data_IF_483431537645
#
_entry.id   IF_483431537645
#
_cell.length_a   1.000
_cell.length_b   1.000
_cell.length_c   1.000
_cell.angle_alpha   90.00
_cell.angle_beta   90.00
_cell.angle_gamma   90.00
#
_symmetry.space_group_name_H-M   'P 1'
#
loop_
_entity.id
_entity.type
_entity.pdbx_description
1 polymer ?
#
# COMPACT_ATOMS: atom_id res chain seq x y z
N UNK A 1 26.17 6.39 5.17
CA UNK A 1 25.71 5.61 4.81
C UNK A 1 25.75 4.22 5.79
N UNK A 2 24.21 3.71 5.83
CA UNK A 2 23.96 3.14 7.47
C UNK A 2 23.59 1.64 6.66
N UNK A 3 24.02 0.76 7.31
CA UNK A 3 23.26 -0.69 7.26
C UNK A 3 22.66 -0.83 8.04
N UNK A 4 21.41 -1.62 7.48
CA UNK A 4 20.63 -2.13 8.75
C UNK A 4 20.36 -3.73 8.48
N UNK A 5 20.74 -4.49 9.43
CA UNK A 5 20.77 -5.84 9.35
C UNK A 5 21.16 -6.63 10.26
N UNK A 6 20.07 -7.55 10.82
CA UNK A 6 20.62 -8.73 12.21
C UNK A 6 21.11 -9.59 11.50
N UNK A 7 20.90 -10.52 12.60
CA UNK A 7 21.86 -12.28 12.49
C UNK A 7 20.82 -13.01 11.39
N UNK A 8 19.48 -12.57 11.64
CA UNK A 8 18.76 -12.96 10.63
C UNK A 8 17.43 -12.09 9.93
N UNK A 9 16.24 -12.53 9.14
CA UNK A 9 15.36 -12.29 8.58
C UNK A 9 14.99 -11.38 9.94
N UNK A 10 14.41 -11.95 10.80
CA UNK A 10 13.56 -11.86 11.82
C UNK A 10 13.83 -10.34 12.94
N UNK A 11 15.45 -10.53 12.77
CA UNK A 11 16.27 -9.50 13.93
C UNK A 11 16.31 -8.34 12.49
N UNK A 12 16.50 -8.58 11.82
CA UNK A 12 16.54 -7.58 10.82
C UNK A 12 14.89 -6.66 10.82
N UNK A 13 13.78 -7.25 10.24
CA UNK A 13 12.85 -6.75 10.13
C UNK A 13 12.27 -6.34 11.79
N UNK A 14 12.68 -6.68 12.85
CA UNK A 14 12.39 -5.92 14.15
C UNK A 14 13.52 -4.58 14.29
N UNK A 15 14.63 -4.37 13.47
CA UNK A 15 15.63 -3.32 13.02
C UNK A 15 15.11 -2.50 12.24
N UNK A 16 14.48 -2.66 10.92
CA UNK A 16 13.59 -2.36 10.48
C UNK A 16 12.61 -1.56 10.65
N UNK A 17 11.82 -1.87 11.41
CA UNK A 17 10.80 -1.47 12.24
C UNK A 17 10.89 -0.53 12.96
N UNK A 18 12.01 -0.51 14.11
CA UNK A 18 12.02 0.34 14.88
C UNK A 18 13.18 1.88 14.61
N UNK A 19 13.35 1.46 13.22
CA UNK A 19 14.02 2.85 12.50
C UNK A 19 12.60 3.39 11.53
N UNK A 20 11.66 2.88 11.21
CA UNK A 20 10.63 3.24 10.23
C UNK A 20 9.71 4.10 11.48
N UNK A 21 9.54 3.30 12.37
CA UNK A 21 8.26 3.64 13.38
C UNK A 21 9.09 3.75 14.91
N UNK A 22 9.34 4.93 15.69
CA UNK A 22 9.48 5.37 16.71
C UNK A 22 8.64 4.04 17.69
N UNK A 23 7.50 4.46 18.02
CA UNK A 23 6.31 4.32 18.83
C UNK A 23 5.52 3.64 17.76
N UNK A 24 4.68 2.36 17.18
CA UNK A 24 4.00 2.11 16.55
C UNK A 24 2.79 2.35 17.03
N UNK A 25 1.76 2.47 16.19
CA UNK A 25 0.42 2.24 16.65
C UNK A 25 0.32 0.80 16.35
N UNK A 26 0.29 0.17 15.13
CA UNK A 26 0.05 -1.09 14.96
C UNK A 26 1.07 -1.65 14.53
N UNK A 27 1.29 -3.43 14.87
CA UNK A 27 2.06 -4.23 14.50
C UNK A 27 1.66 -5.06 13.93
N UNK A 28 2.13 -6.07 12.67
CA UNK A 28 1.01 -6.62 11.59
C UNK A 28 2.87 -8.15 12.04
N UNK A 29 2.26 -9.37 12.09
CA UNK A 29 3.20 -10.46 12.08
C UNK A 29 2.71 -11.28 11.31
N UNK A 30 3.72 -11.48 10.35
CA UNK A 30 3.53 -12.92 9.25
C UNK A 30 4.66 -13.25 9.23
N UNK A 31 4.25 -14.56 8.43
CA UNK A 31 6.14 -15.92 8.52
C UNK A 31 6.84 -15.32 7.79
N UNK A 32 7.97 -14.98 8.57
CA UNK A 32 9.56 -15.27 7.57
C UNK A 32 9.79 -16.23 6.88
N UNK A 33 9.42 -17.07 6.34
CA UNK A 33 9.37 -18.39 5.84
C UNK A 33 8.77 -18.70 4.49
N UNK A 34 7.55 -18.11 4.29
CA UNK A 34 7.03 -18.08 3.10
C UNK A 34 5.94 -16.31 3.17
N UNK A 35 6.41 -15.93 1.80
CA UNK A 35 6.10 -14.13 1.77
C UNK A 35 4.96 -14.04 1.42
N UNK A 36 3.68 -14.82 0.46
CA UNK A 36 2.54 -13.92 0.35
C UNK A 36 1.99 -13.18 1.69
N UNK A 37 1.60 -13.70 2.80
CA UNK A 37 1.08 -12.75 3.64
C UNK A 37 1.57 -11.81 4.24
N UNK A 38 3.21 -11.75 4.42
CA UNK A 38 4.39 -10.97 4.62
C UNK A 38 3.96 -9.23 3.21
N UNK A 39 3.72 -9.75 2.14
CA UNK A 39 3.48 -9.05 1.15
C UNK A 39 2.44 -7.80 1.41
N UNK A 40 1.39 -8.78 1.60
CA UNK A 40 -0.22 -8.22 1.89
C UNK A 40 -0.10 -7.08 3.47
N UNK A 41 0.66 -7.77 4.40
CA UNK A 41 1.03 -6.70 5.47
C UNK A 41 2.11 -5.14 5.50
N UNK A 42 3.06 -5.54 4.12
CA UNK A 42 3.83 -4.61 3.84
C UNK A 42 2.99 -3.51 2.77
N UNK A 43 1.82 -3.71 2.01
CA UNK A 43 1.12 -3.47 1.04
C UNK A 43 0.31 -2.10 3.08
N UNK A 44 -0.12 -2.87 3.64
CA UNK A 44 -0.72 -1.97 4.61
C UNK A 44 0.32 -1.20 5.23
N UNK A 45 1.40 -1.29 5.81
CA UNK A 45 2.32 -1.03 6.06
C UNK A 45 2.73 0.51 5.79
N UNK A 46 3.16 -0.01 4.01
CA UNK A 46 3.45 1.19 3.33
C UNK A 46 2.19 2.48 3.29
N UNK A 47 0.81 1.77 3.70
CA UNK A 47 -0.24 3.12 3.40
C UNK A 47 -0.87 3.48 4.42
N UNK A 48 -0.89 2.76 5.45
CA UNK A 48 -0.86 3.35 6.98
C UNK A 48 0.04 3.61 7.54
N UNK A 49 0.20 5.01 8.17
CA UNK A 49 1.42 5.52 9.44
C UNK A 49 0.97 4.69 10.55
N UNK A 50 2.38 5.13 11.32
CA UNK A 50 2.43 4.08 12.67
C UNK A 50 2.30 2.58 12.28
N UNK A 51 2.20 1.92 10.89
CA UNK A 51 2.19 0.64 11.08
C UNK A 51 3.53 -0.10 10.81
N UNK A 52 3.93 -1.17 11.33
CA UNK A 52 5.06 -2.02 10.89
C UNK A 52 4.80 -3.41 11.06
N UNK A 53 5.53 -3.86 10.19
CA UNK A 53 5.18 -5.87 10.03
C UNK A 53 6.64 -6.09 10.98
N UNK A 54 6.33 -7.05 11.51
CA UNK A 54 7.37 -8.36 12.03
C UNK A 54 7.51 -9.20 11.62
N UNK A 55 8.14 -10.41 11.47
CA UNK A 55 8.28 -11.98 11.17
C UNK A 55 8.51 -12.68 12.00
N UNK A 56 7.72 -13.95 12.29
CA UNK A 56 7.36 -15.06 12.54
C UNK A 56 8.12 -16.74 12.49
N UNK A 57 8.87 -17.29 12.54
CA UNK A 57 9.73 -18.61 12.20
C UNK A 57 7.77 -19.69 11.82
N UNK A 58 7.35 -19.33 10.99
CA UNK A 58 5.89 -20.39 10.68
C UNK A 58 5.28 -19.82 12.02
N UNK A 59 4.77 -20.71 12.91
CA UNK A 59 3.95 -20.51 13.56
C UNK A 59 4.87 -20.39 15.36
N UNK A 60 5.92 -20.22 15.14
CA UNK A 60 6.58 -20.21 16.23
C UNK A 60 6.98 -18.37 16.39
N UNK A 61 7.37 -18.06 17.63
CA UNK A 61 7.77 -16.80 18.11
C UNK A 61 9.19 -16.47 18.15
N UNK A 62 10.06 -15.78 17.03
CA UNK A 62 11.48 -15.88 17.26
C UNK A 62 11.54 -14.34 18.48
N UNK A 63 12.38 -14.86 19.35
CA UNK A 63 13.25 -13.81 20.34
C UNK A 63 13.23 -12.26 19.89
N UNK A 64 13.77 -12.00 18.73
CA UNK A 64 13.92 -10.87 18.09
C UNK A 64 12.54 -10.41 17.62
N UNK A 65 11.73 -10.81 17.26
CA UNK A 65 10.11 -10.67 17.03
C UNK A 65 9.19 -10.31 18.09
N UNK A 66 9.90 -11.33 19.58
CA UNK A 66 8.65 -10.96 20.75
C UNK A 66 9.51 -9.99 21.85
N UNK A 67 10.83 -9.69 21.44
CA UNK A 67 11.54 -8.78 22.36
C UNK A 67 10.80 -7.60 21.86
N UNK A 68 10.86 -7.26 20.34
CA UNK A 68 10.24 -5.64 19.70
C UNK A 68 8.67 -5.46 20.34
N UNK A 69 7.60 -6.68 20.05
CA UNK A 69 6.32 -6.06 20.60
C UNK A 69 6.27 -5.74 22.13
N UNK A 70 7.02 -6.73 22.77
CA UNK A 70 6.60 -6.60 24.84
C UNK A 70 7.50 -5.05 25.03
N UNK A 71 8.74 -4.66 24.21
CA UNK A 71 8.76 -3.00 24.09
C UNK A 71 8.17 -2.03 23.92
N UNK A 72 7.58 -2.19 22.20
CA UNK A 72 6.93 -1.71 21.85
C UNK A 72 5.11 -1.54 22.45
N UNK A 73 4.70 -2.09 23.15
CA UNK A 73 3.99 -2.55 24.16
C UNK A 73 4.00 -2.07 25.29
N UNK A 74 4.87 -2.13 26.36
CA UNK A 74 5.69 -0.80 27.05
C UNK A 74 5.78 0.16 26.86
N UNK A 75 6.16 0.75 25.94
CA UNK A 75 6.00 2.06 25.19
C UNK A 75 4.77 2.83 24.77
N UNK A 76 3.79 2.13 24.46
CA UNK A 76 2.74 2.64 23.78
C UNK A 76 1.74 2.53 25.11
N UNK A 77 2.27 2.18 26.60
CA UNK A 77 1.15 2.21 27.28
C UNK A 77 -0.34 0.91 27.53
N UNK A 78 0.68 -0.13 26.58
CA UNK A 78 -0.03 -1.29 26.39
C UNK A 78 -1.48 -1.01 25.58
N UNK A 79 -1.19 0.22 24.23
CA UNK A 79 -1.81 0.94 22.93
C UNK A 79 -1.76 0.07 22.23
N UNK A 80 -0.70 -1.15 22.17
CA UNK A 80 -0.02 -1.72 21.21
C UNK A 80 -1.43 -2.52 19.99
N UNK A 81 -1.71 -2.03 19.01
CA UNK A 81 -3.04 -3.34 18.05
C UNK A 81 -1.92 -4.18 17.58
N UNK A 82 -1.67 -5.09 17.51
CA UNK A 82 -0.91 -6.57 17.70
C UNK A 82 -2.31 -7.19 16.04
N UNK A 83 -1.41 -7.66 15.14
CA UNK A 83 -2.25 -8.28 13.82
C UNK A 83 -1.87 -9.46 13.60
N UNK A 84 -1.90 -10.20 13.81
CA UNK A 84 -1.84 -12.05 13.45
C UNK A 84 -1.97 -12.27 11.44
N UNK A 85 -1.32 -12.09 10.89
CA UNK A 85 -1.41 -12.01 9.44
C UNK A 85 -1.23 -13.31 8.99
N UNK A 86 -2.10 -14.14 8.27
CA UNK A 86 -2.14 -15.26 7.64
C UNK A 86 -2.10 -16.54 8.97
N UNK A 87 -2.48 -17.88 8.45
CA UNK A 87 -2.47 -19.12 9.65
C UNK A 87 -1.37 -19.29 10.74
N UNK A 88 0.12 -19.13 10.32
CA UNK A 88 1.07 -19.17 10.94
C UNK A 88 1.75 -17.85 11.63
N UNK A 89 1.37 -16.49 11.20
CA UNK A 89 1.18 -15.24 12.32
C UNK A 89 0.53 -15.61 13.19
N UNK A 90 -1.02 -15.76 13.09
CA UNK A 90 -1.85 -15.69 14.10
C UNK A 90 -1.29 -16.99 15.21
N UNK A 91 -0.83 -18.21 14.67
CA UNK A 91 -0.07 -19.00 15.37
C UNK A 91 0.63 -19.06 16.15
N UNK A 92 1.89 -18.23 15.53
CA UNK A 92 3.01 -17.43 16.37
C UNK A 92 2.43 -16.54 17.69
N UNK A 93 1.86 -15.72 17.25
CA UNK A 93 1.27 -14.48 18.18
C UNK A 93 0.49 -15.58 19.55
N UNK A 94 -0.19 -16.91 19.36
CA UNK A 94 -0.81 -17.57 20.24
C UNK A 94 0.32 -17.95 20.45
N UNK A 95 1.18 -19.16 20.29
CA UNK A 95 2.47 -19.68 21.20
C UNK A 95 2.95 -19.14 21.67
N UNK A 96 3.53 -17.68 21.97
CA UNK A 96 3.98 -16.64 22.42
C UNK A 96 2.94 -16.15 23.25
N UNK A 97 1.64 -16.58 23.85
CA UNK A 97 0.82 -16.18 24.72
C UNK A 97 0.64 -14.54 24.87
N UNK A 98 0.30 -14.50 23.73
CA UNK A 98 -0.40 -12.81 23.22
C UNK A 98 -1.69 -12.86 23.08
N UNK A 99 -2.45 -11.91 23.91
CA UNK A 99 -3.85 -11.97 23.75
C UNK A 99 -4.36 -10.94 22.90
N UNK A 100 -5.73 -10.51 22.90
CA UNK A 100 -6.24 -9.71 22.48
C UNK A 100 -5.86 -9.09 20.75
N UNK A 101 -5.10 -9.54 20.24
CA UNK A 101 -4.83 -9.68 18.90
C UNK A 101 -5.55 -9.50 18.09
N UNK A 102 -5.75 -8.89 17.00
CA UNK A 102 -7.04 -9.27 15.95
C UNK A 102 -5.89 -10.17 14.85
N UNK A 103 -6.81 -10.80 13.90
CA UNK A 103 -6.26 -11.63 12.97
C UNK A 103 -6.84 -11.23 11.34
N UNK A 104 -6.08 -11.51 10.47
CA UNK A 104 -6.63 -11.51 9.12
C UNK A 104 -5.72 -12.81 8.47
N UNK A 105 -6.41 -13.95 8.46
CA UNK A 105 -5.80 -15.07 8.00
C UNK A 105 -7.18 -16.05 7.72
N UNK A 106 -7.03 -16.36 5.92
CA UNK A 106 -7.49 -17.14 5.02
C UNK A 106 -7.68 -18.55 5.34
N UNK A 107 -8.38 -19.23 4.36
CA UNK A 107 -7.96 -20.41 3.85
C UNK A 107 -6.17 -20.96 3.13
N UNK A 108 -6.04 -19.67 2.46
CA UNK A 108 -4.74 -19.11 1.62
C UNK A 108 -4.74 -18.02 1.72
N UNK A 109 -3.19 -18.25 0.58
CA UNK A 109 -2.78 -16.49 0.44
C UNK A 109 -3.91 -15.48 -0.25
N UNK A 110 -4.57 -16.19 -0.89
CA UNK A 110 -5.59 -15.19 -1.62
C UNK A 110 -6.41 -14.52 -0.99
N UNK A 111 -7.33 -15.54 -0.38
CA UNK A 111 -8.36 -15.53 1.06
C UNK A 111 -7.70 -14.64 2.05
N UNK A 112 -6.79 -14.54 2.24
CA UNK A 112 -5.72 -13.60 3.61
C UNK A 112 -5.37 -12.71 3.24
N UNK A 113 -5.00 -12.67 2.06
CA UNK A 113 -5.10 -10.51 1.23
C UNK A 113 -6.45 -10.07 0.64
N UNK A 114 -7.11 -11.19 0.64
CA UNK A 114 -8.97 -10.37 0.78
C UNK A 114 -9.06 -10.04 1.90
N UNK A 115 -8.89 -10.44 3.29
CA UNK A 115 -9.24 -9.91 4.78
C UNK A 115 -8.10 -9.01 4.65
N UNK A 116 -6.99 -9.05 4.40
CA UNK A 116 -6.32 -7.86 4.88
C UNK A 116 -6.79 -6.62 4.11
N UNK A 117 -7.17 -6.99 3.14
CA UNK A 117 -7.95 -5.79 1.66
C UNK A 117 -9.17 -5.05 2.99
N UNK A 118 -9.64 -5.99 3.43
CA UNK A 118 -11.18 -5.70 4.33
C UNK A 118 -11.54 -4.91 5.11
N UNK A 119 -9.77 -5.15 5.85
CA UNK A 119 -9.74 -4.99 7.89
C UNK A 119 -9.12 -3.93 7.50
N UNK A 120 -7.98 -3.62 6.46
CA UNK A 120 -7.00 -2.31 6.06
C UNK A 120 -8.03 -1.32 5.33
N UNK A 121 -8.82 -1.24 4.27
CA UNK A 121 -8.66 -0.24 3.39
C UNK A 121 -10.57 -0.33 3.17
N UNK A 122 -11.16 0.12 3.80
CA UNK A 122 -12.38 0.63 3.75
C UNK A 122 -12.90 1.49 2.47
N UNK A 123 -12.98 1.48 1.58
CA UNK A 123 -13.66 2.44 0.49
C UNK A 123 -11.95 3.03 -0.28
N UNK A 124 -11.55 1.78 -0.58
CA UNK A 124 -9.72 1.82 -1.32
C UNK A 124 -10.48 3.13 -2.44
N UNK A 125 -9.05 3.96 -2.95
CA UNK A 125 -9.34 4.81 -4.09
C UNK A 125 -8.96 4.02 -5.18
N UNK A 126 -7.86 2.71 -4.91
CA UNK A 126 -6.87 2.42 -5.96
C UNK A 126 -7.18 0.50 -5.45
N UNK A 127 -6.89 -0.24 -5.97
CA UNK A 127 -6.83 -1.25 -6.20
C UNK A 127 -5.38 -2.17 -6.75
N UNK A 128 -4.72 -2.90 -5.98
CA UNK A 128 -3.29 -3.62 -6.87
C UNK A 128 -4.09 -4.83 -7.21
N UNK A 129 -3.61 -5.73 -8.14
CA UNK A 129 -3.29 -6.98 -7.96
C UNK A 129 -2.14 -7.66 -8.63
N UNK A 130 -1.87 -8.54 -7.75
CA UNK A 130 -0.56 -9.40 -8.14
C UNK A 130 -0.45 -10.99 -8.05
N UNK A 131 0.55 -11.26 -8.70
CA UNK A 131 0.62 -13.11 -8.78
C UNK A 131 0.85 -13.28 -7.06
N UNK A 132 0.36 -14.14 -7.06
CA UNK A 132 0.41 -14.68 -5.25
C UNK A 132 1.61 -15.81 -5.50
N UNK A 133 1.95 -16.28 -6.82
CA UNK A 133 3.41 -16.86 -7.22
C UNK A 133 4.66 -16.43 -7.21
N UNK A 134 4.50 -14.97 -7.37
CA UNK A 134 6.37 -14.47 -7.61
C UNK A 134 6.32 -13.18 -7.28
N UNK A 135 7.45 -13.47 -6.30
CA UNK A 135 7.50 -12.13 -4.97
C UNK A 135 8.13 -10.81 -5.80
N UNK A 136 9.12 -11.21 -6.86
CA UNK A 136 9.59 -9.53 -7.01
C UNK A 136 8.22 -8.64 -7.92
N UNK A 137 7.56 -8.90 -8.34
CA UNK A 137 6.14 -7.98 -8.93
C UNK A 137 5.45 -7.42 -7.50
N UNK A 138 4.99 -8.22 -6.84
CA UNK A 138 4.25 -7.66 -5.85
C UNK A 138 4.84 -6.99 -4.66
N UNK A 139 6.42 -7.33 -4.42
CA UNK A 139 7.18 -6.41 -3.50
C UNK A 139 7.27 -4.67 -4.36
N UNK A 140 7.11 -4.58 -5.39
CA UNK A 140 7.52 -3.43 -6.21
C UNK A 140 5.94 -2.95 -6.00
N UNK A 141 4.92 -3.56 -6.18
CA UNK A 141 3.45 -3.24 -5.65
C UNK A 141 3.27 -2.52 -4.17
N UNK A 142 3.99 -2.77 -3.24
CA UNK A 142 3.81 -2.25 -2.28
C UNK A 142 4.71 -1.24 -2.10
N UNK A 143 5.46 -0.13 -2.16
CA UNK A 143 6.24 0.81 -2.58
C UNK A 143 5.40 1.27 -3.54
N UNK A 144 4.35 1.03 -4.08
CA UNK A 144 3.77 1.88 -5.45
C UNK A 144 2.69 2.38 -4.26
N UNK A 145 2.14 1.21 -3.55
CA UNK A 145 0.99 1.77 -2.82
C UNK A 145 0.76 2.38 -1.59
N UNK A 146 2.28 2.87 -1.38
CA UNK A 146 2.73 3.62 -0.64
C UNK A 146 1.93 5.22 -0.85
N UNK A 147 2.09 5.25 -2.13
CA UNK A 147 1.13 6.50 -2.56
C UNK A 147 0.12 6.94 -3.12
N UNK A 148 -0.76 5.90 -3.15
CA UNK A 148 -2.12 5.92 -3.94
C UNK A 148 -3.17 5.11 -2.92
N UNK A 149 -2.65 4.57 -1.47
CA UNK A 149 -3.64 3.69 -0.12
C UNK A 149 -4.46 3.32 -0.98
N UNK A 150 -3.84 1.93 -0.97
CA UNK A 150 -4.86 0.55 -1.81
C UNK A 150 -4.21 -0.69 -1.19
N UNK A 151 -5.09 -1.66 -1.68
CA UNK A 151 -4.72 -3.24 -0.83
C UNK A 151 -4.11 -3.59 -1.88
N UNK A 152 -3.28 -5.16 -1.92
CA UNK A 152 -2.70 -5.52 -2.43
C UNK A 152 -3.19 -6.94 -2.67
N UNK A 153 -4.34 -7.48 -3.58
CA UNK A 153 -4.69 -8.56 -3.79
C UNK A 153 -3.87 -9.59 -4.60
N UNK A 154 -3.53 -11.03 -3.94
CA UNK A 154 -3.50 -11.88 -4.89
C UNK A 154 -4.28 -12.51 -5.51
N UNK A 155 -3.69 -12.70 -6.80
CA UNK A 155 -4.24 -13.51 -8.00
C UNK A 155 -4.00 -15.08 -7.94
N UNK A 156 -4.45 -15.62 -8.04
CA UNK A 156 -4.09 -17.06 -8.73
C UNK A 156 -3.92 -17.14 -10.49
N UNK A 157 -2.48 -17.57 -10.51
CA UNK A 157 -2.34 -17.06 -11.59
C UNK A 157 -2.63 -18.77 -12.84
N UNK A 158 -3.38 -19.53 -12.27
CA UNK A 158 -3.97 -20.61 -13.13
C UNK A 158 -5.66 -20.27 -12.88
N UNK A 159 -6.34 -20.17 -11.67
CA UNK A 159 -7.84 -19.90 -11.36
C UNK A 159 -7.75 -18.69 -11.15
N UNK A 160 -7.38 -17.56 -11.88
CA UNK A 160 -7.43 -16.24 -11.77
C UNK A 160 -8.55 -15.40 -10.43
N UNK A 161 -8.44 -14.20 -10.78
CA UNK A 161 -9.33 -13.74 -9.76
C UNK A 161 -10.47 -14.22 -8.98
N UNK A 162 -10.62 -14.31 -7.76
CA UNK A 162 -11.36 -15.44 -6.84
C UNK A 162 -12.74 -14.63 -7.16
N UNK A 163 -14.17 -15.96 -6.67
CA UNK A 163 -14.93 -14.67 -7.01
C UNK A 163 -15.37 -14.08 -5.81
N UNK A 164 -14.97 -14.17 -4.73
CA UNK A 164 -15.14 -13.59 -3.49
C UNK A 164 -14.01 -11.96 -3.32
N UNK A 165 -12.99 -12.37 -3.87
CA UNK A 165 -12.55 -11.26 -4.60
C UNK A 165 -12.85 -10.14 -5.44
N UNK A 166 -13.44 -10.73 -6.31
CA UNK A 166 -14.34 -9.59 -7.31
C UNK A 166 -15.44 -9.57 -7.24
N UNK A 167 -16.37 -9.98 -5.91
CA UNK A 167 -17.77 -9.22 -5.53
C UNK A 167 -17.00 -8.03 -4.05
N UNK A 168 -15.99 -8.75 -3.79
CA UNK A 168 -15.60 -7.38 -3.17
C UNK A 168 -15.28 -5.85 -3.89
N UNK A 169 -14.24 -6.37 -4.63
CA UNK A 169 -14.08 -4.83 -6.03
C UNK A 169 -15.32 -4.93 -6.02
N UNK A 170 -16.27 -5.03 -6.64
CA UNK A 170 -17.72 -4.62 -6.85
C UNK A 170 -18.08 -3.72 -6.11
N UNK A 171 -18.40 -4.45 -4.46
CA UNK A 171 -18.61 -3.66 -3.49
C UNK A 171 -18.08 -2.36 -3.10
N UNK A 172 -16.58 -1.95 -3.69
CA UNK A 172 -15.64 -0.80 -3.41
C UNK A 172 -15.83 0.19 -4.54
N UNK A 173 -16.83 -0.10 -5.66
CA UNK A 173 -16.69 0.19 -6.70
C UNK A 173 -16.71 1.99 -6.32
N UNK A 174 -17.52 2.31 -5.73
CA UNK A 174 -18.33 3.58 -5.22
C UNK A 174 -17.09 4.65 -4.97
N UNK A 175 -15.85 3.99 -4.24
CA UNK A 175 -14.83 4.55 -4.18
C UNK A 175 -13.31 4.21 -4.96
N UNK A 176 -13.55 3.26 -5.10
CA UNK A 176 -12.69 2.38 -6.58
C UNK A 176 -12.54 3.84 -7.68
N UNK A 177 -11.35 4.39 -7.63
CA UNK A 177 -10.84 5.03 -9.00
C UNK A 177 -9.97 4.41 -9.97
N UNK A 178 -9.05 3.58 -9.94
CA UNK A 178 -8.01 2.66 -10.47
C UNK A 178 -7.59 1.80 -10.13
N UNK A 179 -7.34 0.77 -10.87
CA UNK A 179 -6.67 -0.87 -10.86
C UNK A 179 -5.93 -0.96 -11.43
N UNK A 180 -4.72 -1.37 -10.64
CA UNK A 180 -3.72 -1.96 -11.21
C UNK A 180 -2.99 -2.99 -10.93
N UNK A 181 -2.76 -3.63 -12.30
CA UNK A 181 -1.93 -4.93 -12.08
C UNK A 181 -0.85 -5.44 -11.99
N UNK A 182 0.14 -6.10 -11.62
CA UNK A 182 1.77 -6.08 -10.93
C UNK A 182 1.88 -7.52 -11.94
N UNK A 183 2.62 -7.59 -12.99
CA UNK A 183 3.47 -8.66 -13.02
C UNK A 183 3.40 -8.92 -15.15
N UNK A 184 4.35 -9.42 -15.36
CA UNK A 184 4.10 -10.20 -16.99
C UNK A 184 2.72 -11.25 -16.70
N UNK A 185 2.37 -11.11 -18.59
CA UNK A 185 1.24 -12.18 -18.70
C UNK A 185 1.82 -13.26 -18.03
N UNK A 186 2.79 -13.85 -18.18
CA UNK A 186 3.31 -15.35 -17.47
C UNK A 186 3.16 -15.25 -16.16
N UNK A 187 3.00 -14.11 -15.26
CA UNK A 187 2.46 -13.79 -13.66
C UNK A 187 1.35 -14.15 -13.63
N UNK A 188 1.01 -12.95 -14.52
CA UNK A 188 -1.18 -12.70 -14.39
C UNK A 188 -1.52 -13.30 -16.06
N UNK A 189 -2.85 -13.77 -16.36
CA UNK A 189 -3.11 -13.90 -17.72
C UNK A 189 -4.21 -12.37 -18.05
N UNK A 190 -4.25 -11.91 -18.76
CA UNK A 190 -4.54 -10.83 -19.22
C UNK A 190 -6.17 -10.89 -19.13
N UNK A 191 -6.59 -12.14 -18.47
CA UNK A 191 -8.24 -12.40 -18.58
C UNK A 191 -8.59 -11.80 -16.98
N UNK A 192 -7.42 -11.39 -16.23
CA UNK A 192 -7.29 -10.74 -14.92
C UNK A 192 -7.41 -8.99 -15.02
N UNK A 193 -6.81 -8.54 -16.16
CA UNK A 193 -7.05 -6.79 -16.63
C UNK A 193 -8.54 -6.70 -16.62
N UNK A 194 -9.10 -7.72 -17.70
CA UNK A 194 -10.24 -7.53 -18.46
C UNK A 194 -11.63 -7.41 -16.88
N UNK A 195 -11.16 -8.82 -16.15
CA UNK A 195 -12.09 -8.93 -14.67
C UNK A 195 -11.98 -7.90 -13.70
N UNK A 196 -11.02 -7.26 -13.54
CA UNK A 196 -10.54 -6.07 -12.60
C UNK A 196 -11.44 -4.90 -12.98
N UNK A 197 -11.10 -4.19 -14.83
CA UNK A 197 -11.61 -3.52 -15.08
C UNK A 197 -12.77 -3.53 -15.28
N UNK A 198 -13.79 -4.63 -15.61
CA UNK A 198 -15.22 -4.81 -14.91
C UNK A 198 -15.59 -4.45 -13.68
N UNK A 199 -15.17 -4.94 -12.81
CA UNK A 199 -15.58 -4.99 -11.39
C UNK A 199 -15.28 -3.51 -10.96
N UNK A 200 -14.24 -2.72 -11.20
CA UNK A 200 -13.92 -1.55 -11.09
C UNK A 200 -15.00 -0.51 -12.09
N UNK A 201 -15.31 -0.75 -12.90
CA UNK A 201 -16.12 0.47 -13.53
C UNK A 201 -17.42 0.56 -13.09
N UNK A 202 -17.51 1.82 -13.16
CA UNK A 202 -18.80 2.39 -13.68
C UNK A 202 -19.63 2.24 -15.17
N UNK A 203 -20.81 2.43 -15.52
CA UNK A 203 -21.04 2.68 -16.79
C UNK A 203 -20.31 3.46 -17.69
N UNK A 204 -19.70 4.30 -17.21
CA UNK A 204 -18.66 5.39 -17.99
C UNK A 204 -17.91 4.51 -18.83
N UNK A 205 -17.14 3.81 -18.37
CA UNK A 205 -15.93 3.29 -19.47
C UNK A 205 -14.49 2.91 -18.49
N UNK A 206 -14.20 1.66 -19.13
CA UNK A 206 -12.83 0.99 -18.60
C UNK A 206 -11.81 1.75 -19.66
N UNK A 207 -10.68 2.40 -18.62
CA UNK A 207 -9.65 2.27 -19.50
C UNK A 207 -8.20 1.47 -19.41
N UNK A 208 -7.83 0.22 -19.96
CA UNK A 208 -7.25 -0.75 -19.98
C UNK A 208 -6.04 -0.28 -20.27
N UNK A 209 -4.91 0.30 -19.98
CA UNK A 209 -4.13 0.57 -19.94
C UNK A 209 -2.64 -0.14 -20.18
N UNK A 210 -2.00 -0.55 -20.82
CA UNK A 210 -0.79 -1.76 -21.35
C UNK A 210 0.28 -1.07 -20.45
N UNK A 211 0.51 -0.97 -19.26
CA UNK A 211 1.92 -0.31 -18.11
C UNK A 211 3.05 -1.11 -18.22
N UNK A 212 3.02 -2.00 -19.70
CA UNK A 212 4.34 -2.74 -19.63
C UNK A 212 5.25 -1.83 -20.44
N UNK A 213 4.57 -0.46 -21.44
CA UNK A 213 6.12 0.35 -22.14
C UNK A 213 5.66 1.44 -21.69
N UNK A 214 4.62 2.51 -20.74
CA UNK A 214 4.30 3.39 -20.52
C UNK A 214 4.73 3.84 -19.34
N UNK A 215 5.53 3.65 -18.39
CA UNK A 215 6.02 4.44 -17.01
C UNK A 215 6.53 5.07 -17.32
N UNK A 216 7.49 5.28 -18.30
CA UNK A 216 7.97 6.77 -18.34
C UNK A 216 7.73 7.38 -19.11
N UNK A 217 6.50 7.34 -19.99
CA UNK A 217 5.27 8.71 -20.35
C UNK A 217 4.83 8.99 -18.63
N UNK A 218 4.10 8.08 -18.39
CA UNK A 218 3.54 8.85 -16.90
C UNK A 218 4.22 9.42 -16.16
N UNK A 219 5.40 9.01 -15.92
CA UNK A 219 6.24 9.95 -14.85
C UNK A 219 7.09 11.11 -15.57
N UNK A 220 6.31 10.90 -16.21
CA UNK A 220 6.69 12.36 -17.21
C UNK A 220 5.97 13.49 -17.36
N UNK A 221 4.85 12.57 -17.39
CA UNK A 221 3.46 13.51 -17.23
C UNK A 221 3.03 14.23 -15.55
N UNK A 222 3.52 13.56 -14.38
CA UNK A 222 3.48 14.21 -13.30
C UNK A 222 4.37 15.13 -12.76
N UNK A 223 5.70 15.32 -13.79
CA UNK A 223 6.86 16.09 -13.44
C UNK A 223 6.21 17.42 -13.83
N UNK A 224 5.70 17.73 -15.25
CA UNK A 224 5.52 18.67 -15.71
C UNK A 224 4.00 19.12 -15.47
N UNK A 225 3.58 18.65 -14.51
CA UNK A 225 1.89 18.87 -13.41
C UNK A 225 2.04 20.19 -12.49
N UNK A 226 3.94 20.38 -12.04
CA UNK A 226 4.01 21.40 -11.14
C UNK A 226 4.49 22.42 -10.89
N UNK A 227 5.17 22.98 -12.61
CA UNK A 227 5.71 24.40 -12.56
C UNK A 227 4.93 25.36 -13.45
N UNK A 228 3.80 25.10 -13.28
CA UNK A 228 2.82 26.41 -13.77
C UNK A 228 2.12 26.67 -12.90
N UNK A 229 1.92 27.56 -12.13
CA UNK A 229 1.15 28.82 -11.39
C UNK A 229 1.79 29.46 -10.05
N UNK A 230 2.87 30.39 -10.21
CA UNK A 230 3.03 31.59 -8.97
C UNK A 230 3.77 32.84 -10.24
N UNK A 231 2.51 33.31 -10.74
CA UNK A 231 2.68 34.97 -10.73
C UNK A 231 2.26 35.46 -10.26
N UNK A 232 3.12 36.88 -9.30
CA UNK A 232 2.07 37.34 -8.81
C UNK A 232 1.33 38.57 -8.90
N UNK A 233 0.27 38.83 -8.47
CA UNK A 233 -0.52 39.82 -8.51
C UNK A 233 0.14 41.27 -8.35
N UNK A 234 0.33 42.01 -9.24
CA UNK A 234 1.07 43.19 -9.02
C UNK A 234 -0.35 44.67 -8.48
N UNK A 235 0.49 45.14 -7.87
CA UNK A 235 0.02 46.29 -6.82
C UNK A 235 -0.46 47.52 -7.53
N UNK A 236 -1.26 47.97 -8.26
CA UNK A 236 -1.11 49.13 -8.79
C UNK A 236 -0.62 50.33 -8.43
N UNK A 237 0.43 50.52 -9.29
CA UNK A 237 1.21 52.11 -8.35
C UNK A 237 2.24 53.27 -9.99
N UNK A 238 1.27 54.24 -9.96
CA UNK A 238 1.55 55.39 -10.45
C UNK A 238 2.57 55.38 -12.14
N UNK A 239 2.71 56.20 -12.60
CA UNK A 239 3.36 56.64 -13.46
C UNK A 239 3.24 57.07 -15.00
N UNK A 240 3.00 58.81 -15.64
CA UNK A 240 3.01 58.99 -16.66
C UNK A 240 2.91 58.66 -18.18
N UNK A 241 2.01 59.51 -18.54
CA UNK A 241 2.20 60.02 -19.80
C UNK A 241 1.60 61.50 -20.23
N UNK A 242 2.34 62.78 -20.53
CA UNK A 242 1.99 63.79 -20.81
C UNK A 242 1.78 63.58 -22.74
N UNK A 243 0.51 65.10 -22.50
CA UNK A 243 0.81 65.83 -23.95
C UNK A 243 -0.17 67.08 -23.77
N UNK A 244 0.34 68.56 -23.46
CA UNK A 244 0.56 69.30 -24.22
C UNK A 244 -1.09 69.26 -25.31
N UNK A 245 -1.54 70.88 -24.84
CA UNK A 245 -1.38 71.94 -25.10
C UNK A 245 -2.33 73.27 -25.02
N UNK A 246 -1.78 74.32 -25.04
CA UNK A 246 -2.67 75.49 -25.22
C UNK A 246 -4.30 76.29 -24.78
N UNK A 247 -4.34 77.10 -24.01
CA UNK A 247 -4.59 78.60 -24.76
C UNK A 247 -6.15 78.02 -24.47
N UNK A 248 -6.49 79.83 -24.17
CA UNK A 248 -5.79 81.51 -23.29
C UNK A 248 -7.13 82.02 -22.62
N UNK A 249 -7.10 82.88 -21.94
CA UNK A 249 -7.87 84.21 -21.63
C UNK A 249 -9.19 84.14 -21.33
N UNK A 250 -9.00 85.08 -19.90
CA UNK A 250 -10.08 86.03 -19.45
C UNK A 250 -11.47 85.29 -18.31
#
# INVERSE_FOLDING_TARGET
MQRIGGKDRYQTAAYIAGQAVDVPTRVLVATGNNYPDALSAGAVAASHPGTVVLLSDNASMPQATEAYLEEMDTRSNHHLNVWGIGQQGVSALGSAGWTGFASAAGADRYATSLLVARDFFPGPDTIALATGANFPDALSAGAFLSRFWGPLLLVDPQAGLAPQAAAWIDGERGSTSAGFVFGGPGALPRSVDGQLGAEISTATGVSIGDFHGSLAAHLAAGAAGTAGAAEPKAMAGAGASAQSTEAAKH
#
